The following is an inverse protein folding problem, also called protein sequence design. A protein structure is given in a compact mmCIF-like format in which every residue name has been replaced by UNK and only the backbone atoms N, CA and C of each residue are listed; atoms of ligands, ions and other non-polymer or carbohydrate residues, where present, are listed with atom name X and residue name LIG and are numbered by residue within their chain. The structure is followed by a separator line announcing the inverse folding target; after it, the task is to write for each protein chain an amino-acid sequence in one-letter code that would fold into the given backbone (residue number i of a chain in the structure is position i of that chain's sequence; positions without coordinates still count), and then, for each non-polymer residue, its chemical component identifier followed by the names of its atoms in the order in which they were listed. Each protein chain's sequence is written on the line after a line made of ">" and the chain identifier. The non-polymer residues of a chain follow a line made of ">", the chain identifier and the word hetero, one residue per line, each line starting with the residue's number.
data_IF_629214005879
#
_entry.id   IF_629214005879
#
_cell.length_a   1.000
_cell.length_b   1.000
_cell.length_c   1.000
_cell.angle_alpha   90.00
_cell.angle_beta   90.00
_cell.angle_gamma   90.00
#
_symmetry.space_group_name_H-M   'P 1'
#
loop_
_entity.id
_entity.type
_entity.pdbx_description
1 polymer ?
#
# COMPACT_ATOMS: atom_id res chain seq x y z
N UNK A 1 15.39 -8.82 -14.73
CA UNK A 1 15.06 -9.75 -13.01
C UNK A 1 13.92 -10.56 -13.22
N UNK A 2 13.88 -11.97 -13.12
CA UNK A 2 12.80 -12.81 -13.36
C UNK A 2 11.99 -12.51 -11.80
N UNK A 3 11.06 -12.80 -11.87
CA UNK A 3 9.87 -12.13 -10.39
C UNK A 3 9.46 -13.51 -10.04
N UNK A 4 9.87 -14.27 -8.93
CA UNK A 4 9.16 -15.62 -8.46
C UNK A 4 7.94 -14.81 -8.05
N UNK A 5 6.54 -15.23 -8.55
CA UNK A 5 5.14 -14.79 -8.79
C UNK A 5 5.09 -15.77 -7.10
N UNK A 6 5.78 -16.82 -6.35
CA UNK A 6 5.25 -17.36 -5.10
C UNK A 6 6.05 -16.77 -4.25
N UNK A 7 7.45 -15.94 -4.35
CA UNK A 7 7.54 -15.48 -3.45
C UNK A 7 7.10 -14.11 -2.94
N UNK A 8 6.24 -13.11 -3.74
CA UNK A 8 5.68 -12.08 -3.77
C UNK A 8 5.05 -11.70 -2.32
N UNK A 9 5.70 -10.85 -1.94
CA UNK A 9 4.72 -10.21 -0.83
C UNK A 9 4.10 -9.01 -1.29
N UNK A 10 2.64 -8.51 -0.54
CA UNK A 10 2.41 -7.15 -0.61
C UNK A 10 2.05 -6.25 0.81
N UNK A 11 2.58 -5.37 0.31
CA UNK A 11 1.97 -4.11 1.99
C UNK A 11 0.59 -3.38 1.52
N UNK A 12 -0.09 -3.57 2.31
CA UNK A 12 -1.90 -3.25 2.29
C UNK A 12 -2.02 -1.87 2.97
N UNK A 13 -2.60 -0.85 2.39
CA UNK A 13 -2.52 -0.02 3.17
C UNK A 13 -3.99 0.44 2.66
N UNK A 14 -4.76 0.83 4.03
CA UNK A 14 -6.52 0.56 3.82
C UNK A 14 -6.11 2.27 4.44
N UNK A 15 -6.84 3.29 3.82
CA UNK A 15 -6.94 4.43 3.99
C UNK A 15 -8.04 5.09 3.56
N UNK A 16 -8.85 5.85 4.27
CA UNK A 16 -9.94 6.01 4.74
C UNK A 16 -10.24 7.54 4.87
N UNK A 17 -10.27 7.99 3.85
CA UNK A 17 -10.79 9.69 3.91
C UNK A 17 -11.30 10.08 2.37
N UNK A 18 -13.06 9.44 2.60
CA UNK A 18 -13.58 10.15 0.94
C UNK A 18 -14.12 11.75 1.67
N UNK A 19 -13.61 12.44 2.61
CA UNK A 19 -13.79 13.58 2.49
C UNK A 19 -12.50 14.74 1.37
N UNK A 20 -13.11 14.96 0.66
CA UNK A 20 -12.23 15.88 -0.05
C UNK A 20 -11.66 17.24 0.77
N UNK A 21 -10.35 17.20 0.37
CA UNK A 21 -9.85 18.48 1.00
C UNK A 21 -10.44 19.92 0.42
N UNK A 22 -11.09 20.55 1.41
CA UNK A 22 -12.11 21.87 0.80
C UNK A 22 -11.24 22.55 -0.26
N UNK A 23 -9.67 22.39 -0.41
CA UNK A 23 -8.79 23.35 -1.12
C UNK A 23 -8.08 22.31 -2.23
N UNK A 24 -8.38 21.43 -2.56
CA UNK A 24 -7.06 20.52 -3.58
C UNK A 24 -8.56 19.10 -4.53
N UNK A 25 -9.62 19.30 -3.91
CA UNK A 25 -10.81 17.87 -4.48
C UNK A 25 -10.17 16.39 -4.53
N UNK A 26 -9.07 17.01 -3.77
CA UNK A 26 -8.29 15.49 -3.58
C UNK A 26 -8.45 14.96 -2.31
N UNK A 27 -9.00 13.40 -2.28
CA UNK A 27 -9.47 12.46 -1.22
C UNK A 27 -8.14 12.27 -0.28
N UNK A 28 -7.52 11.94 0.83
CA UNK A 28 -6.25 11.62 1.22
C UNK A 28 -5.88 10.59 0.49
N UNK A 29 -6.91 9.52 0.02
CA UNK A 29 -6.58 8.45 -0.67
C UNK A 29 -5.51 8.95 -1.87
N UNK A 30 -5.91 9.82 -2.74
CA UNK A 30 -5.51 10.14 -3.59
C UNK A 30 -4.05 10.79 -3.80
N UNK A 31 -3.99 11.57 -2.56
CA UNK A 31 -2.98 12.45 -2.45
C UNK A 31 -1.93 11.05 -1.66
N UNK A 32 -2.25 9.85 -0.94
CA UNK A 32 -1.09 9.09 -0.54
C UNK A 32 -1.02 8.20 -1.54
N UNK A 33 -1.91 7.89 -2.59
CA UNK A 33 -1.53 7.67 -4.26
C UNK A 33 -0.85 7.93 -4.67
N UNK A 34 -0.78 9.57 -4.98
CA UNK A 34 0.46 9.90 -5.65
C UNK A 34 1.61 9.98 -5.21
N UNK A 35 1.97 10.75 -3.87
CA UNK A 35 3.55 10.18 -2.95
C UNK A 35 3.78 8.71 -3.24
N UNK A 36 3.30 7.42 -2.83
CA UNK A 36 3.33 6.35 -3.30
C UNK A 36 3.76 6.13 -4.44
N UNK A 37 2.89 6.38 -5.79
CA UNK A 37 3.12 6.46 -7.27
C UNK A 37 4.84 7.70 -7.42
N UNK A 38 5.16 8.50 -6.92
CA UNK A 38 6.42 9.26 -6.90
C UNK A 38 7.46 8.19 -6.48
N UNK A 39 6.97 7.71 -5.02
CA UNK A 39 7.79 6.69 -4.45
C UNK A 39 8.74 6.05 -5.32
N UNK A 40 7.86 4.93 -6.25
CA UNK A 40 8.38 4.20 -7.07
C UNK A 40 8.35 4.12 -7.83
N UNK A 41 8.31 5.40 -8.79
CA UNK A 41 8.80 5.98 -9.96
C UNK A 41 9.89 6.30 -9.77
N UNK A 42 10.28 7.46 -9.17
CA UNK A 42 11.64 8.28 -8.59
C UNK A 42 12.57 6.90 -8.28
N UNK A 43 12.35 6.40 -7.00
CA UNK A 43 13.32 5.47 -6.30
C UNK A 43 13.23 3.68 -5.87
N UNK A 44 12.77 3.04 -7.35
CA UNK A 44 12.39 1.70 -7.11
C UNK A 44 12.81 1.10 -6.85
N UNK A 45 15.00 1.38 -7.11
CA UNK A 45 15.48 0.33 -6.95
C UNK A 45 16.16 0.29 -5.01
N UNK A 46 15.32 1.81 -4.37
CA UNK A 46 16.21 1.98 -2.74
C UNK A 46 15.21 1.88 -2.10
N UNK A 47 13.69 1.14 -2.51
CA UNK A 47 12.99 1.02 -1.44
C UNK A 47 11.89 -0.21 -1.43
N UNK A 48 12.68 -1.51 -2.07
CA UNK A 48 12.66 -2.76 -2.15
C UNK A 48 10.53 -2.82 -2.65
N UNK A 49 10.47 -2.18 -3.11
CA UNK A 49 9.09 -1.77 -3.65
C UNK A 49 9.05 -2.41 -5.23
N UNK A 50 8.64 -2.83 -5.52
CA UNK A 50 8.83 -3.73 -7.32
C UNK A 50 7.61 -3.19 -7.93
N UNK A 51 6.46 -2.56 -7.32
CA UNK A 51 5.05 -2.05 -8.32
C UNK A 51 4.32 -1.81 -7.05
N UNK A 52 3.35 -0.87 -7.41
CA UNK A 52 2.23 -0.69 -6.52
C UNK A 52 0.93 -0.27 -7.81
N UNK A 53 -0.11 -0.63 -6.68
CA UNK A 53 -1.28 -0.63 -7.43
C UNK A 53 -2.41 -0.45 -6.45
N UNK A 54 -3.31 1.00 -6.52
CA UNK A 54 -4.33 1.61 -6.03
C UNK A 54 -5.98 1.19 -6.33
N UNK A 55 -6.59 0.82 -5.52
CA UNK A 55 -7.99 0.55 -6.17
C UNK A 55 -9.10 1.61 -4.75
N UNK A 56 -9.85 1.90 -5.54
CA UNK A 56 -11.49 3.05 -4.86
C UNK A 56 -11.98 2.14 -4.71
N UNK A 57 -12.78 1.88 -3.71
CA UNK A 57 -14.05 1.83 -2.89
C UNK A 57 -15.09 2.08 -4.25
N UNK A 58 -15.83 1.11 -4.36
CA UNK A 58 -16.70 1.09 -5.45
C UNK A 58 -18.29 1.56 -4.97
N UNK A 59 -18.79 2.38 -5.48
CA UNK A 59 -20.40 2.78 -5.27
C UNK A 59 -21.21 2.00 -5.58
N UNK A 60 -21.21 0.62 -6.48
CA UNK A 60 -22.16 -0.40 -7.00
C UNK A 60 -22.97 -0.83 -5.86
N UNK A 61 -24.13 -1.21 -6.52
CA UNK A 61 -25.52 -1.38 -5.59
C UNK A 61 -25.67 -2.69 -5.30
N UNK A 62 -24.09 -3.71 -5.70
CA UNK A 62 -24.68 -5.19 -5.27
C UNK A 62 -24.17 -6.01 -4.81
N UNK A 63 -22.83 -5.48 -3.63
CA UNK A 63 -21.98 -5.82 -2.80
C UNK A 63 -22.74 -5.53 -1.03
N UNK A 64 -23.43 -5.99 -0.38
CA UNK A 64 -23.63 -5.99 0.83
C UNK A 64 -22.41 -6.12 2.44
N UNK A 65 -22.06 -5.17 2.02
CA UNK A 65 -21.05 -4.56 2.96
C UNK A 65 -20.13 -3.51 2.69
N UNK A 66 -20.69 -2.06 2.54
CA UNK A 66 -20.05 -0.95 2.81
C UNK A 66 -18.40 -0.90 3.08
N UNK A 67 -17.38 -1.32 2.66
CA UNK A 67 -16.53 -1.29 2.91
C UNK A 67 -15.56 0.29 2.09
N UNK A 68 -15.99 1.41 2.60
CA UNK A 68 -15.73 2.46 2.34
C UNK A 68 -14.23 2.83 2.06
N UNK A 69 -12.97 2.21 1.92
CA UNK A 69 -12.00 1.88 2.24
C UNK A 69 -11.07 1.95 1.39
N UNK A 70 -10.70 2.92 0.45
CA UNK A 70 -9.28 2.04 -0.95
C UNK A 70 -8.67 1.46 -0.18
N UNK A 71 -7.80 0.75 -1.32
CA UNK A 71 -6.45 0.51 -0.99
C UNK A 71 -5.30 0.29 -1.52
N UNK A 72 -4.20 0.64 -1.03
CA UNK A 72 -3.17 0.95 -2.09
C UNK A 72 -2.65 -0.33 -1.72
N UNK A 73 -1.93 -1.46 -2.44
CA UNK A 73 -0.94 -2.52 -2.50
C UNK A 73 0.26 -2.13 -2.78
N UNK A 74 1.56 -2.45 -2.32
CA UNK A 74 3.02 -1.96 -2.84
C UNK A 74 3.45 -3.53 -2.67
N UNK A 75 3.98 -3.96 -3.32
CA UNK A 75 4.86 -5.28 -4.22
C UNK A 75 5.94 -4.82 -3.48
N UNK A 76 6.62 -6.53 -2.79
CA UNK A 76 7.96 -6.76 -2.87
C UNK A 76 8.19 -7.83 -3.82
N UNK A 77 9.50 -8.35 -4.17
CA UNK A 77 10.00 -9.12 -4.84
C UNK A 77 9.70 -10.38 -3.53
N UNK A 78 10.58 -10.79 -2.92
CA UNK A 78 10.42 -11.55 -2.05
C UNK A 78 10.71 -11.69 -0.48
N UNK A 79 9.01 -11.89 0.03
CA UNK A 79 9.02 -11.61 1.19
C UNK A 79 9.48 -12.52 2.15
N UNK A 80 10.50 -13.50 1.98
CA UNK A 80 11.70 -14.10 2.58
C UNK A 80 12.96 -13.34 3.14
N UNK A 81 13.09 -12.25 1.87
CA UNK A 81 13.84 -11.29 2.42
C UNK A 81 13.43 -10.17 3.32
N UNK A 82 13.66 -10.14 4.54
CA UNK A 82 13.08 -9.36 5.50
C UNK A 82 13.92 -8.22 5.55
N UNK A 83 15.09 -7.99 4.99
CA UNK A 83 15.59 -6.77 4.77
C UNK A 83 14.50 -5.48 3.90
N UNK A 84 14.30 -6.33 2.86
CA UNK A 84 13.89 -5.44 1.64
C UNK A 84 12.40 -5.26 2.20
N UNK A 85 11.59 -5.80 2.88
CA UNK A 85 9.80 -6.31 2.93
C UNK A 85 10.47 -4.97 4.48
N UNK A 86 11.45 -4.69 4.79
CA UNK A 86 11.11 -3.82 6.11
C UNK A 86 11.65 -2.40 5.06
N UNK A 87 12.82 -2.36 4.04
CA UNK A 87 12.93 -1.15 3.03
C UNK A 87 11.79 -0.68 2.73
N UNK A 88 10.86 -1.74 3.03
CA UNK A 88 9.64 -1.11 1.74
C UNK A 88 8.42 -0.60 2.51
N UNK A 89 8.30 -1.12 3.78
CA UNK A 89 7.73 -0.63 5.34
C UNK A 89 8.35 0.93 5.27
N UNK A 90 9.54 1.05 5.50
CA UNK A 90 9.92 2.57 6.06
C UNK A 90 9.61 3.28 4.77
N UNK A 91 10.09 3.17 3.50
CA UNK A 91 9.68 4.01 2.35
C UNK A 91 8.34 4.51 2.56
N UNK A 92 7.22 3.34 2.58
CA UNK A 92 5.86 3.89 2.99
C UNK A 92 5.71 4.86 3.87
N UNK A 93 6.42 4.37 5.13
CA UNK A 93 6.46 5.12 6.54
C UNK A 93 6.54 6.30 6.04
N UNK A 94 7.80 6.70 5.70
CA UNK A 94 8.16 7.92 5.17
C UNK A 94 7.05 9.02 4.20
N UNK A 95 6.50 8.38 3.34
CA UNK A 95 5.51 9.10 2.49
C UNK A 95 4.00 9.33 3.10
N UNK A 96 3.61 8.41 4.29
CA UNK A 96 2.47 8.47 5.03
C UNK A 96 3.11 9.08 6.21
N UNK A 97 2.03 9.85 7.00
CA UNK A 97 1.96 10.27 8.06
C UNK A 97 1.50 9.40 9.16
N UNK A 98 2.76 9.03 9.99
CA UNK A 98 2.97 7.64 10.84
C UNK A 98 1.85 6.85 11.52
N UNK A 99 0.57 7.91 11.72
CA UNK A 99 -0.93 7.52 12.50
C UNK A 99 -1.49 6.18 11.47
N UNK A 100 -1.13 5.69 10.58
CA UNK A 100 -2.02 4.76 9.59
C UNK A 100 -1.49 3.30 9.66
N UNK A 101 -1.82 1.93 10.48
CA UNK A 101 -1.61 1.16 9.85
C UNK A 101 -1.42 0.59 8.75
N UNK A 102 -0.50 0.01 8.81
CA UNK A 102 0.06 -0.98 7.44
C UNK A 102 0.18 -2.68 7.40
N UNK A 103 -0.75 -3.38 6.57
CA UNK A 103 -0.53 -4.62 6.98
C UNK A 103 0.19 -5.23 5.65
N UNK A 104 1.14 -6.69 6.26
CA UNK A 104 1.96 -7.50 5.23
C UNK A 104 0.74 -9.03 4.60
N UNK A 105 1.09 -9.15 3.53
CA UNK A 105 0.49 -9.96 3.15
C UNK A 105 0.96 -11.19 2.01
N UNK A 106 1.29 -12.09 2.16
CA UNK A 106 2.12 -13.31 1.38
C UNK A 106 0.63 -13.99 1.31
N UNK A 107 1.34 -14.59 0.32
CA UNK A 107 -0.36 -15.36 -1.30
C UNK A 107 -0.39 -16.89 -0.34
N UNK A 108 0.64 -17.15 0.48
CA UNK A 108 0.69 -18.21 1.05
C UNK A 108 0.24 -18.10 2.76
N UNK A 109 -0.37 -16.90 3.15
CA UNK A 109 -0.99 -16.94 4.19
C UNK A 109 -1.75 -15.84 4.93
N UNK A 110 -2.47 -15.65 6.28
CA UNK A 110 -3.87 -15.05 6.69
C UNK A 110 -2.76 -13.60 6.87
N UNK A 111 -3.09 -12.54 6.77
CA UNK A 111 -2.76 -11.01 7.17
C UNK A 111 -2.48 -10.76 8.18
N UNK A 112 -0.95 -10.45 8.27
CA UNK A 112 0.03 -10.04 9.49
C UNK A 112 -0.30 -8.86 9.65
N UNK A 113 -0.95 -8.05 11.16
CA UNK A 113 -0.68 -6.94 11.10
C UNK A 113 0.52 -6.20 11.69
N UNK A 114 1.30 -5.35 10.94
CA UNK A 114 2.44 -4.65 11.23
C UNK A 114 2.22 -3.47 12.00
N UNK A 115 2.43 -3.51 13.24
CA UNK A 115 2.05 -1.72 14.25
C UNK A 115 3.63 -1.77 14.59
N UNK A 116 3.95 -1.19 13.77
CA UNK A 116 5.92 -0.99 14.59
C UNK A 116 5.64 0.59 15.32
N UNK A 117 5.75 0.37 16.51
CA UNK A 117 5.36 1.78 17.06
C UNK A 117 6.74 2.48 17.26
#
# INVERSE_FOLDING_TARGET
>A
MEIDETKVGKWLLFHDDQKKGQTTSLTDHDRVWQNIESLVLNNYQNTGIIGAKASTAWEGGYCARKNKKGVICCYVADYANKLEVKKAADAIRQVLHLSHPIYFKTDELHLKVCTVI
#
